data_IF_019298017714
#
_entry.id   IF_019298017714
#
_cell.length_a   1.000
_cell.length_b   1.000
_cell.length_c   1.000
_cell.angle_alpha   90.00
_cell.angle_beta   90.00
_cell.angle_gamma   90.00
#
_symmetry.space_group_name_H-M   'P 1'
#
loop_
_entity.id
_entity.type
_entity.pdbx_description
1 polymer ?
#
# COMPACT_ATOMS: atom_id res chain seq x y z
N UNK A 1 -46.08 -32.50 55.23
CA UNK A 1 -46.30 -32.13 54.00
C UNK A 1 -45.35 -30.73 53.83
N UNK A 2 -44.56 -30.33 53.51
CA UNK A 2 -43.35 -29.47 53.25
C UNK A 2 -43.15 -29.37 51.69
N UNK A 3 -43.47 -28.22 51.13
CA UNK A 3 -43.33 -27.54 49.78
C UNK A 3 -41.94 -27.25 49.44
N UNK A 4 -41.15 -27.82 48.89
CA UNK A 4 -39.54 -27.11 48.43
C UNK A 4 -39.80 -26.50 47.14
N UNK A 5 -39.40 -24.91 47.47
CA UNK A 5 -39.31 -23.98 46.39
C UNK A 5 -37.93 -24.13 45.89
N UNK A 6 -37.84 -24.60 44.67
CA UNK A 6 -36.43 -24.52 43.70
C UNK A 6 -36.60 -22.60 42.83
N UNK A 7 -35.54 -22.27 43.54
CA UNK A 7 -34.81 -20.61 43.06
C UNK A 7 -33.78 -21.04 42.03
N UNK A 8 -34.58 -20.67 40.69
CA UNK A 8 -33.30 -20.64 39.61
C UNK A 8 -32.63 -19.72 39.54
N UNK A 9 -31.39 -19.85 39.62
CA UNK A 9 -30.36 -18.66 39.84
C UNK A 9 -30.36 -18.75 38.28
N UNK A 10 -30.24 -17.31 37.92
CA UNK A 10 -30.19 -17.55 36.03
C UNK A 10 -28.59 -16.55 36.49
N UNK A 11 -27.46 -17.40 35.66
CA UNK A 11 -26.50 -16.62 35.59
C UNK A 11 -26.46 -15.92 34.37
N UNK A 12 -26.21 -14.56 34.45
CA UNK A 12 -25.96 -13.67 33.04
C UNK A 12 -24.44 -13.55 32.46
N UNK A 13 -23.91 -14.38 31.74
CA UNK A 13 -22.72 -14.43 31.06
C UNK A 13 -22.57 -12.78 30.35
N UNK A 14 -22.18 -12.13 30.69
CA UNK A 14 -21.29 -11.05 30.37
C UNK A 14 -20.24 -11.01 28.92
N UNK A 15 -20.85 -11.62 28.29
CA UNK A 15 -19.74 -11.57 27.11
C UNK A 15 -18.61 -10.04 26.89
N UNK A 16 -17.67 -10.18 27.64
CA UNK A 16 -17.19 -8.86 27.44
C UNK A 16 -16.07 -8.70 25.96
N UNK A 17 -16.73 -7.99 25.06
CA UNK A 17 -16.18 -8.06 23.78
C UNK A 17 -14.73 -6.89 24.20
N UNK A 18 -13.80 -7.36 23.87
CA UNK A 18 -12.62 -6.80 24.12
C UNK A 18 -12.25 -6.51 22.84
N UNK A 19 -12.36 -5.06 22.66
CA UNK A 19 -11.85 -3.63 21.66
C UNK A 19 -10.64 -3.92 21.31
N UNK A 20 -9.99 -4.81 20.49
CA UNK A 20 -8.64 -4.85 20.78
C UNK A 20 -8.11 -3.16 19.49
N UNK A 21 -7.88 -2.32 20.09
CA UNK A 21 -7.10 -1.05 19.45
C UNK A 21 -6.06 -1.53 18.64
N UNK A 22 -6.52 -1.44 17.36
CA UNK A 22 -5.20 -2.05 16.46
C UNK A 22 -4.37 -0.26 16.32
N UNK A 23 -3.12 -0.60 16.86
CA UNK A 23 -2.16 0.64 17.15
C UNK A 23 -2.28 1.32 15.99
N UNK A 24 -2.64 2.82 15.46
CA UNK A 24 -2.81 3.54 14.58
C UNK A 24 -1.12 3.02 13.94
N UNK A 25 -1.08 2.39 12.69
CA UNK A 25 0.51 2.74 12.45
C UNK A 25 0.79 4.36 12.16
N UNK A 26 2.40 4.83 12.54
CA UNK A 26 3.02 5.49 12.77
C UNK A 26 2.78 5.82 11.15
N UNK A 27 2.46 6.91 10.51
CA UNK A 27 2.89 7.65 8.87
C UNK A 27 4.51 8.30 9.15
N UNK A 28 5.03 8.66 8.27
CA UNK A 28 5.92 9.08 7.89
C UNK A 28 5.33 10.57 8.26
N UNK A 29 6.36 11.97 9.01
CA UNK A 29 6.19 13.09 8.99
C UNK A 29 5.95 13.80 7.73
N UNK A 30 4.78 14.34 7.72
CA UNK A 30 4.17 15.25 6.57
C UNK A 30 5.31 15.91 6.25
N UNK A 31 5.85 16.15 4.75
CA UNK A 31 6.50 17.56 4.79
C UNK A 31 6.29 18.46 3.61
N UNK A 32 6.55 19.37 3.53
CA UNK A 32 5.75 20.47 2.70
C UNK A 32 5.36 20.22 1.22
N UNK A 33 6.83 19.65 0.15
CA UNK A 33 7.08 19.37 -0.80
C UNK A 33 7.58 18.26 -0.94
N UNK A 34 7.47 17.36 -2.03
CA UNK A 34 7.70 16.17 -2.67
C UNK A 34 8.00 15.45 -4.27
N UNK A 35 9.05 16.85 -4.44
CA UNK A 35 9.95 17.13 -5.39
C UNK A 35 10.43 15.48 -6.23
N UNK A 36 10.98 14.75 -5.41
CA UNK A 36 12.54 14.05 -5.98
C UNK A 36 11.58 12.66 -6.54
N UNK A 37 12.19 12.80 -7.53
CA UNK A 37 12.14 11.39 -8.58
C UNK A 37 12.39 9.58 -7.40
N UNK A 38 11.49 8.61 -7.72
CA UNK A 38 12.42 7.47 -6.88
C UNK A 38 12.53 6.99 -8.31
N UNK A 39 13.61 6.33 -8.90
CA UNK A 39 13.44 5.20 -9.58
C UNK A 39 13.27 4.16 -9.15
N UNK A 40 13.65 4.07 -7.78
CA UNK A 40 12.67 2.53 -7.33
C UNK A 40 11.28 2.06 -7.49
N UNK A 41 10.78 3.21 -7.44
CA UNK A 41 9.09 3.17 -7.57
C UNK A 41 8.50 2.61 -8.59
N UNK A 42 9.10 1.41 -9.30
CA UNK A 42 8.48 0.88 -10.60
C UNK A 42 8.40 -0.48 -10.37
N UNK A 43 7.53 -1.07 -10.92
CA UNK A 43 7.39 -2.40 -11.24
C UNK A 43 8.26 -3.15 -11.92
N UNK A 44 9.17 -3.86 -11.76
CA UNK A 44 10.25 -5.00 -12.79
C UNK A 44 9.21 -5.51 -13.69
N UNK A 45 9.49 -5.41 -14.45
CA UNK A 45 9.20 -5.75 -16.72
C UNK A 45 10.40 -7.41 -16.91
N UNK A 46 10.27 -8.26 -16.09
CA UNK A 46 11.47 -9.58 -16.74
C UNK A 46 10.99 -10.10 -17.79
N UNK A 47 9.81 -10.48 -17.63
CA UNK A 47 9.05 -11.11 -18.41
C UNK A 47 7.52 -10.70 -18.74
N UNK A 48 6.97 -10.22 -20.13
CA UNK A 48 6.09 -9.84 -20.39
C UNK A 48 4.68 -10.26 -19.91
N UNK A 49 3.58 -9.34 -19.18
CA UNK A 49 2.66 -9.64 -18.31
C UNK A 49 1.85 -11.02 -18.89
N UNK A 50 1.50 -11.08 -20.36
CA UNK A 50 0.74 -11.49 -21.18
C UNK A 50 1.72 -13.20 -22.37
N UNK A 51 3.03 -13.35 -21.74
CA UNK A 51 3.75 -13.69 -22.19
C UNK A 51 3.17 -15.96 -22.00
N UNK A 52 3.15 -16.38 -22.85
CA UNK A 52 2.66 -17.66 -22.83
C UNK A 52 3.52 -18.55 -21.42
N UNK A 53 3.66 -18.94 -20.53
CA UNK A 53 4.40 -19.77 -19.20
C UNK A 53 4.89 -19.00 -18.41
N UNK A 54 4.16 -17.36 -18.50
CA UNK A 54 4.40 -16.31 -17.79
C UNK A 54 5.80 -16.63 -15.93
N UNK A 55 5.12 -17.44 -15.66
CA UNK A 55 5.13 -18.46 -14.26
C UNK A 55 6.87 -19.24 -14.66
N UNK A 56 6.79 -20.14 -15.36
CA UNK A 56 8.19 -21.01 -15.47
C UNK A 56 8.73 -20.06 -15.70
N UNK A 57 8.77 -18.95 -16.80
CA UNK A 57 9.70 -18.26 -17.50
C UNK A 57 10.40 -17.62 -16.14
N UNK A 58 9.58 -16.57 -15.16
CA UNK A 58 10.11 -15.95 -14.27
C UNK A 58 10.88 -16.97 -13.36
N UNK A 59 10.26 -18.04 -12.94
CA UNK A 59 11.60 -19.26 -12.12
C UNK A 59 12.16 -19.48 -12.94
N UNK A 60 12.43 -20.04 -13.89
CA UNK A 60 14.08 -19.80 -14.79
C UNK A 60 15.12 -18.54 -14.70
N UNK A 61 14.36 -17.77 -14.93
CA UNK A 61 14.82 -15.86 -14.98
C UNK A 61 15.55 -16.06 -13.47
N UNK A 62 14.85 -16.10 -12.18
CA UNK A 62 14.95 -16.33 -10.59
C UNK A 62 16.21 -17.24 -10.46
N UNK A 63 16.30 -18.74 -10.95
CA UNK A 63 17.82 -18.98 -10.65
C UNK A 63 18.66 -18.51 -11.23
N UNK A 64 18.96 -17.77 -12.24
CA UNK A 64 20.28 -17.77 -12.62
C UNK A 64 20.67 -16.23 -13.64
N UNK A 65 19.35 -15.49 -13.58
CA UNK A 65 19.74 -13.94 -14.25
C UNK A 65 20.46 -13.17 -13.28
N UNK A 66 20.81 -12.43 -14.34
CA UNK A 66 21.22 -11.14 -13.29
C UNK A 66 19.91 -10.05 -13.02
N UNK A 67 19.02 -10.47 -13.24
CA UNK A 67 17.38 -10.08 -13.33
C UNK A 67 16.94 -11.10 -12.03
N UNK A 68 17.21 -11.50 -11.50
CA UNK A 68 17.14 -12.59 -10.45
C UNK A 68 16.16 -12.05 -9.26
N UNK A 69 16.58 -10.66 -9.46
CA UNK A 69 15.45 -9.94 -7.80
C UNK A 69 14.67 -9.53 -8.32
N UNK A 70 14.60 -9.20 -9.49
CA UNK A 70 13.18 -8.37 -10.58
C UNK A 70 12.53 -9.26 -10.66
N UNK A 71 12.96 -10.65 -11.38
CA UNK A 71 12.12 -11.99 -11.37
C UNK A 71 11.11 -12.19 -10.37
N UNK A 72 12.46 -12.22 -9.17
CA UNK A 72 11.40 -12.94 -7.85
C UNK A 72 9.67 -11.82 -7.45
N UNK A 73 10.20 -10.51 -7.81
CA UNK A 73 9.54 -9.35 -7.05
C UNK A 73 8.15 -9.86 -8.33
N UNK A 74 8.17 -9.59 -9.71
CA UNK A 74 7.72 -9.90 -10.70
C UNK A 74 6.87 -11.24 -10.82
N UNK A 75 7.80 -12.01 -9.78
CA UNK A 75 6.61 -13.76 -9.52
C UNK A 75 5.97 -13.19 -8.06
N UNK A 76 6.26 -12.67 -7.51
CA UNK A 76 5.65 -12.33 -6.41
C UNK A 76 3.83 -11.16 -6.80
N UNK A 77 4.33 -10.76 -7.61
CA UNK A 77 3.56 -10.29 -7.75
C UNK A 77 2.19 -10.99 -8.53
N UNK A 78 2.38 -11.64 -9.58
CA UNK A 78 1.78 -12.86 -10.28
C UNK A 78 0.73 -13.71 -9.36
N UNK A 79 1.71 -13.88 -8.09
CA UNK A 79 1.25 -14.84 -6.83
C UNK A 79 -0.09 -14.18 -6.46
N UNK A 80 0.38 -12.96 -5.99
CA UNK A 80 -0.47 -12.03 -5.33
C UNK A 80 -2.16 -11.81 -6.33
N UNK A 81 -2.10 -11.97 -7.40
CA UNK A 81 -2.67 -11.70 -8.93
C UNK A 81 -3.46 -12.55 -8.36
N UNK A 82 -2.94 -13.71 -8.92
CA UNK A 82 -3.62 -14.92 -8.74
C UNK A 82 -4.20 -15.86 -7.68
N UNK A 83 -4.46 -14.74 -6.54
CA UNK A 83 -4.78 -15.00 -5.67
C UNK A 83 -4.37 -16.08 -4.31
N UNK A 84 -2.78 -16.31 -4.35
CA UNK A 84 -1.86 -16.84 -3.43
C UNK A 84 -1.17 -16.04 -2.83
N UNK A 85 -1.81 -14.63 -2.00
CA UNK A 85 -0.93 -14.28 -0.95
C UNK A 85 -0.25 -14.68 -0.57
N UNK A 86 -0.08 -15.70 0.32
CA UNK A 86 1.21 -16.50 1.28
C UNK A 86 2.19 -16.86 0.43
N UNK A 87 2.42 -16.89 -0.87
CA UNK A 87 3.44 -17.37 -2.03
C UNK A 87 4.03 -16.12 -2.02
N UNK A 88 3.05 -15.11 -2.47
CA UNK A 88 3.65 -13.53 -2.75
C UNK A 88 4.56 -12.79 -1.71
N UNK A 89 3.91 -13.54 -0.50
CA UNK A 89 4.74 -12.97 0.90
C UNK A 89 5.92 -13.71 1.05
N UNK A 90 5.90 -14.82 0.32
CA UNK A 90 6.96 -15.34 1.22
C UNK A 90 8.55 -15.13 -0.38
N UNK A 91 7.99 -14.64 -1.62
CA UNK A 91 8.74 -14.34 -2.60
C UNK A 91 9.21 -12.98 -2.10
N UNK A 92 8.62 -11.87 -1.55
CA UNK A 92 9.16 -10.75 -0.78
C UNK A 92 10.17 -10.96 0.19
N UNK A 93 9.94 -12.19 0.71
CA UNK A 93 10.55 -12.23 2.36
C UNK A 93 12.35 -12.77 1.46
N UNK A 94 11.83 -13.23 0.70
CA UNK A 94 13.12 -13.57 0.02
C UNK A 94 14.21 -12.45 -1.12
N UNK A 95 13.06 -11.41 -1.39
CA UNK A 95 13.47 -10.55 -2.32
C UNK A 95 14.55 -9.18 -1.25
N UNK A 96 12.96 -9.26 -0.59
CA UNK A 96 13.98 -8.14 0.72
C UNK A 96 15.43 -8.76 1.61
N UNK A 97 15.34 -9.80 1.40
CA UNK A 97 16.34 -10.75 2.52
C UNK A 97 18.19 -10.26 1.19
N UNK A 98 17.40 -10.57 0.07
CA UNK A 98 18.81 -10.74 -1.34
C UNK A 98 18.79 -8.73 -1.24
N UNK A 99 18.12 -7.95 -1.51
CA UNK A 99 18.44 -6.48 -1.56
C UNK A 99 18.67 -5.79 -0.82
N UNK A 100 18.47 -6.25 0.67
CA UNK A 100 18.97 -5.70 1.87
C UNK A 100 18.38 -4.55 1.75
N UNK A 101 18.47 -3.80 3.42
CA UNK A 101 17.66 -3.25 3.59
C UNK A 101 17.58 -1.47 3.41
N UNK A 102 18.68 -1.08 3.00
CA UNK A 102 18.97 0.41 2.84
C UNK A 102 19.39 0.88 1.29
N UNK A 103 19.24 -0.35 0.53
CA UNK A 103 19.56 -0.63 -0.61
C UNK A 103 18.34 0.45 -1.85
N UNK A 104 18.89 0.44 -3.20
CA UNK A 104 17.76 1.07 -4.18
C UNK A 104 16.63 -0.03 -4.54
N UNK A 105 17.65 -1.28 -4.59
CA UNK A 105 16.62 -2.48 -4.96
C UNK A 105 15.84 -2.97 -3.80
N UNK A 106 16.36 -2.63 -2.82
CA UNK A 106 15.26 -3.23 -1.09
C UNK A 106 14.12 -1.95 -1.18
N UNK A 107 14.33 -0.89 -2.04
CA UNK A 107 12.95 0.26 -2.07
C UNK A 107 12.28 -0.42 -2.82
N UNK A 108 12.55 -0.72 -4.20
CA UNK A 108 11.86 -1.47 -5.36
C UNK A 108 11.07 -2.49 -5.13
N UNK A 109 11.49 -3.37 -4.10
CA UNK A 109 11.02 -4.46 -3.36
C UNK A 109 9.50 -4.19 -2.39
N UNK A 110 10.06 -3.08 -1.51
CA UNK A 110 8.85 -2.44 -1.06
C UNK A 110 7.53 -2.00 -1.25
N UNK A 111 7.93 -0.90 -2.41
CA UNK A 111 7.73 -0.21 -2.99
C UNK A 111 6.26 -1.42 -3.68
N UNK A 112 6.57 -1.96 -4.75
CA UNK A 112 5.80 -3.15 -5.17
C UNK A 112 5.44 -4.12 -4.42
N UNK A 113 5.63 -4.88 -2.78
CA UNK A 113 5.36 -4.57 -1.91
C UNK A 113 4.27 -4.06 -1.34
N UNK A 114 4.12 -2.80 -1.24
CA UNK A 114 3.16 -2.12 -1.26
C UNK A 114 1.93 -2.51 -1.74
N UNK A 115 2.15 -2.54 -3.00
CA UNK A 115 0.69 -2.50 -3.93
C UNK A 115 0.07 -3.40 -4.19
N UNK A 116 0.99 -4.32 -3.92
CA UNK A 116 0.10 -5.52 -4.06
C UNK A 116 -0.42 -6.04 -2.62
N UNK A 117 0.00 -5.80 -1.38
CA UNK A 117 -0.36 -5.62 -0.08
C UNK A 117 -2.13 -4.78 -0.03
N UNK A 118 -2.21 -3.54 -1.19
CA UNK A 118 -3.15 -2.91 -1.12
C UNK A 118 -3.97 -3.36 -1.59
N UNK A 119 -3.79 -3.70 -3.13
CA UNK A 119 -4.56 -4.66 -3.92
C UNK A 119 -5.46 -5.95 -3.71
N UNK A 120 -4.76 -6.30 -2.19
CA UNK A 120 -4.99 -8.25 -1.56
C UNK A 120 -5.94 -7.26 -0.40
N UNK A 121 -5.81 -6.29 -0.46
CA UNK A 121 -6.48 -5.59 0.76
C UNK A 121 -6.52 -5.55 2.12
N UNK A 122 -4.89 -5.59 2.15
CA UNK A 122 -3.78 -5.73 3.45
C UNK A 122 -3.57 -4.18 3.24
N UNK A 123 -4.24 -2.88 3.63
CA UNK A 123 -4.18 -1.88 3.88
C UNK A 123 -2.87 -1.03 4.76
N UNK A 124 -2.86 -1.70 6.07
CA UNK A 124 -1.95 -1.67 6.98
C UNK A 124 -0.60 -2.33 6.88
N UNK A 125 -0.22 -3.14 5.70
CA UNK A 125 1.10 -3.95 4.93
C UNK A 125 0.77 -2.87 4.34
N UNK A 126 0.00 -2.59 3.52
CA UNK A 126 1.14 -1.83 2.32
C UNK A 126 1.29 -0.32 2.71
N UNK A 127 0.95 0.42 3.53
CA UNK A 127 1.41 1.38 4.47
C UNK A 127 2.64 1.35 4.86
N UNK A 128 2.80 -0.10 5.97
CA UNK A 128 4.21 -0.28 6.26
C UNK A 128 4.98 -0.37 5.12
N UNK A 129 5.06 -1.03 4.41
CA UNK A 129 6.08 -1.27 3.11
C UNK A 129 6.00 -0.22 2.77
N UNK A 130 5.93 0.57 1.86
CA UNK A 130 5.66 2.02 1.85
C UNK A 130 6.54 3.14 2.33
N UNK A 131 6.13 3.03 3.84
CA UNK A 131 6.98 3.69 5.06
C UNK A 131 8.49 3.27 5.00
N UNK A 132 8.26 2.03 5.05
CA UNK A 132 9.96 1.19 4.98
C UNK A 132 11.09 1.81 3.70
N UNK A 133 9.69 1.81 2.55
CA UNK A 133 10.54 1.98 0.69
C UNK A 133 11.16 3.56 1.10
N UNK A 134 10.28 4.37 1.92
CA UNK A 134 10.43 5.78 2.09
C UNK A 134 11.93 5.95 2.91
N UNK A 135 11.89 5.31 3.78
CA UNK A 135 12.63 5.47 5.32
C UNK A 135 14.38 5.31 4.65
N UNK A 136 14.99 4.56 3.82
CA UNK A 136 15.94 4.54 3.13
C UNK A 136 16.76 5.19 1.67
N UNK A 137 15.54 6.87 1.53
CA UNK A 137 15.56 7.79 0.98
C UNK A 137 16.14 8.92 1.71
N UNK A 138 17.11 9.73 0.87
CA UNK A 138 17.42 11.25 1.38
C UNK A 138 16.05 11.77 0.57
N UNK A 139 15.47 12.40 1.05
CA UNK A 139 14.32 13.52 0.15
C UNK A 139 12.75 12.93 0.28
N UNK A 140 11.80 13.72 -0.23
CA UNK A 140 10.67 13.42 -0.38
C UNK A 140 10.46 13.24 -1.89
N UNK A 141 9.75 11.73 -2.12
CA UNK A 141 9.92 11.23 -3.15
C UNK A 141 8.35 11.82 -3.70
N UNK A 142 7.81 12.01 -5.21
CA UNK A 142 6.66 12.37 -5.53
C UNK A 142 5.63 11.83 -5.51
N UNK A 143 5.78 10.29 -5.39
CA UNK A 143 4.60 8.90 -5.17
C UNK A 143 4.53 9.09 -3.70
N UNK A 144 5.12 9.60 -2.88
CA UNK A 144 4.36 9.49 -1.23
C UNK A 144 3.43 9.71 -1.08
N UNK A 145 2.75 11.49 -1.50
CA UNK A 145 0.99 11.85 -1.22
C UNK A 145 0.32 11.44 -1.53
N UNK A 146 0.24 10.73 -2.78
CA UNK A 146 -0.87 10.41 -3.46
C UNK A 146 -1.27 9.17 -3.13
N UNK A 147 0.15 8.44 -2.93
CA UNK A 147 -0.30 6.40 -2.83
C UNK A 147 -0.76 6.48 -1.19
N UNK A 148 -0.06 7.21 -0.14
CA UNK A 148 -0.69 7.36 1.11
C UNK A 148 -2.07 8.18 1.44
N UNK A 149 -2.42 9.01 0.67
CA UNK A 149 -3.95 9.31 0.27
C UNK A 149 -4.51 8.50 -0.23
N UNK A 150 -4.36 7.52 -1.04
CA UNK A 150 -5.01 6.74 -1.09
C UNK A 150 -5.21 5.45 -0.47
N UNK A 151 -4.84 4.77 0.30
CA UNK A 151 -4.62 3.74 0.95
C UNK A 151 -5.13 4.61 2.65
N UNK A 152 -5.02 5.45 3.02
CA UNK A 152 -6.13 6.08 4.03
C UNK A 152 -7.16 6.19 3.85
N UNK A 153 -7.61 6.53 2.80
CA UNK A 153 -8.83 7.22 2.25
C UNK A 153 -10.04 5.63 2.24
N UNK A 154 -9.10 4.81 1.75
CA UNK A 154 -9.40 3.24 1.96
C UNK A 154 -9.57 2.81 2.97
N UNK A 155 -8.68 3.13 4.21
CA UNK A 155 -8.90 2.81 5.50
C UNK A 155 -9.84 3.53 6.38
N UNK A 156 -10.77 4.49 5.72
CA UNK A 156 -11.19 5.53 6.55
C UNK A 156 -10.75 6.54 7.02
N UNK A 157 -9.55 6.74 7.32
CA UNK A 157 -8.85 7.71 7.68
C UNK A 157 -8.90 8.92 6.68
N UNK A 158 -9.91 9.17 6.41
CA UNK A 158 -10.03 10.26 5.65
C UNK A 158 -9.17 11.92 5.64
N UNK A 159 -9.50 12.67 7.10
CA UNK A 159 -8.88 13.61 7.26
C UNK A 159 -7.44 13.75 6.86
N UNK A 160 -7.11 12.64 7.20
CA UNK A 160 -5.74 12.10 7.38
C UNK A 160 -4.87 11.66 5.89
N UNK A 161 -5.44 11.40 4.56
CA UNK A 161 -5.89 11.23 3.65
C UNK A 161 -6.06 12.73 2.73
N UNK A 162 -7.17 13.71 3.05
CA UNK A 162 -6.56 14.90 2.64
C UNK A 162 -5.70 15.75 3.05
N UNK A 163 -5.26 15.31 3.93
CA UNK A 163 -4.00 16.17 4.58
C UNK A 163 -2.57 16.02 3.48
N UNK A 164 -2.53 14.24 3.45
CA UNK A 164 -1.24 14.11 2.55
C UNK A 164 -1.99 14.15 0.91
N UNK A 165 -2.62 14.45 0.18
CA UNK A 165 -3.44 14.93 -1.13
C UNK A 165 -2.78 16.05 -1.05
N UNK A 166 -3.26 16.80 0.14
CA UNK A 166 -3.05 18.38 0.08
C UNK A 166 -1.44 18.61 -0.38
N UNK A 167 -0.16 17.85 0.49
CA UNK A 167 0.73 18.05 0.00
C UNK A 167 1.10 17.71 -1.36
N UNK A 168 0.36 16.55 -2.10
CA UNK A 168 0.39 16.82 -3.70
C UNK A 168 0.29 18.00 -3.99
N UNK A 169 -1.13 18.12 -3.59
CA UNK A 169 -1.38 19.60 -4.55
C UNK A 169 -0.37 20.44 -4.51
N UNK A 170 0.21 20.81 -3.36
CA UNK A 170 1.17 22.04 -2.93
C UNK A 170 2.44 22.05 -3.78
N UNK A 171 2.76 20.53 -3.81
CA UNK A 171 4.07 20.43 -4.66
C UNK A 171 3.82 20.41 -6.48
N UNK A 172 2.78 19.67 -6.78
CA UNK A 172 2.30 20.33 -8.29
C UNK A 172 0.76 20.37 -8.37
N UNK A 173 0.59 21.69 -8.29
CA UNK A 173 -0.72 22.60 -8.44
C UNK A 173 -1.61 21.68 -9.34
N UNK A 174 -0.76 21.79 -10.83
CA UNK A 174 -1.27 21.90 -12.21
C UNK A 174 -1.58 19.87 -12.19
N UNK A 175 -1.10 19.48 -11.42
CA UNK A 175 -1.09 18.03 -11.70
C UNK A 175 -2.39 17.42 -10.83
N UNK A 176 -2.56 18.06 -9.75
CA UNK A 176 -2.94 17.60 -8.66
C UNK A 176 -4.47 18.13 -8.41
N UNK A 177 -4.71 19.59 -8.91
CA UNK A 177 -5.73 20.06 -8.62
C UNK A 177 -6.95 19.68 -9.46
N UNK A 178 -6.97 18.84 -9.89
CA UNK A 178 -8.19 18.42 -10.54
C UNK A 178 -8.07 16.60 -11.03
N UNK A 179 -8.54 15.99 -11.28
CA UNK A 179 -8.49 14.44 -11.35
C UNK A 179 -8.99 14.12 -12.76
N UNK A 180 -9.17 15.28 -13.40
CA UNK A 180 -9.31 14.93 -15.02
C UNK A 180 -7.87 14.35 -16.03
N UNK A 181 -7.32 14.82 -15.52
CA UNK A 181 -5.96 13.91 -15.78
C UNK A 181 -5.34 12.75 -15.37
N UNK A 182 -5.71 11.71 -14.38
CA UNK A 182 -5.48 10.59 -13.86
C UNK A 182 -5.49 9.63 -14.61
N UNK A 183 -6.17 9.47 -15.49
CA UNK A 183 -5.88 8.47 -16.46
C UNK A 183 -4.48 8.37 -17.21
N UNK A 184 -3.73 9.48 -17.72
CA UNK A 184 -2.50 10.33 -18.34
C UNK A 184 -1.37 9.81 -17.25
N UNK A 185 -1.61 10.99 -15.77
CA UNK A 185 -0.45 10.86 -14.63
C UNK A 185 -0.12 9.43 -14.14
N UNK A 186 -1.70 8.46 -13.84
CA UNK A 186 -1.26 7.43 -13.39
C UNK A 186 -1.49 6.19 -13.84
N UNK A 187 -0.66 5.52 -15.21
CA UNK A 187 -0.80 4.95 -16.33
C UNK A 187 -0.97 3.57 -15.69
N UNK A 188 -0.23 3.30 -14.32
CA UNK A 188 0.18 1.54 -14.21
C UNK A 188 -1.09 1.76 -12.43
N UNK A 189 -1.67 2.46 -12.41
CA UNK A 189 -3.08 2.87 -11.60
C UNK A 189 -4.10 1.75 -12.21
N UNK A 190 -4.74 1.15 -10.90
CA UNK A 190 -6.05 0.64 -11.63
C UNK A 190 -7.21 1.54 -11.82
N UNK A 191 -8.50 1.33 -12.40
CA UNK A 191 -9.54 2.59 -12.53
C UNK A 191 -10.65 2.86 -11.04
N UNK A 192 -10.21 1.88 -10.49
CA UNK A 192 -10.88 2.04 -8.99
C UNK A 192 -10.08 2.27 -8.08
N UNK A 193 -8.54 2.39 -8.00
CA UNK A 193 -7.84 3.30 -7.43
C UNK A 193 -7.64 4.86 -7.70
N UNK A 194 -7.43 5.68 -9.15
CA UNK A 194 -7.57 6.49 -9.75
C UNK A 194 -9.19 6.93 -9.46
N UNK A 195 -10.07 6.17 -9.04
CA UNK A 195 -11.33 6.43 -9.02
C UNK A 195 -11.53 7.09 -7.24
N UNK A 196 -10.85 6.09 -6.36
CA UNK A 196 -11.18 6.56 -5.05
C UNK A 196 -9.87 7.87 -5.05
N UNK A 197 -9.13 8.01 -5.71
CA UNK A 197 -7.97 8.98 -5.20
C UNK A 197 -9.03 10.12 -6.06
N UNK A 198 -9.74 10.40 -6.91
CA UNK A 198 -10.78 11.22 -7.41
C UNK A 198 -11.66 11.41 -6.31
N UNK A 199 -12.11 10.75 -5.32
CA UNK A 199 -12.72 11.25 -3.88
C UNK A 199 -12.41 12.13 -2.98
N UNK A 200 -11.00 11.76 -3.11
CA UNK A 200 -10.18 12.23 -2.47
C UNK A 200 -9.81 13.64 -2.85
N UNK A 201 -9.45 14.18 -3.76
CA UNK A 201 -9.66 15.21 -4.60
C UNK A 201 -10.59 16.04 -4.00
N UNK A 202 -12.04 15.86 -4.78
CA UNK A 202 -13.25 16.56 -4.03
C UNK A 202 -13.31 16.52 -2.53
N UNK A 203 -12.74 16.06 -1.76
CA UNK A 203 -12.97 16.49 -0.42
C UNK A 203 -12.05 17.15 0.07
N UNK A 204 -10.66 17.31 -0.66
CA UNK A 204 -9.80 18.37 -0.08
C UNK A 204 -10.45 19.36 -1.35
N UNK A 205 -10.99 19.48 -2.50
CA UNK A 205 -11.07 20.83 -3.05
C UNK A 205 -12.55 21.42 -2.30
N UNK A 206 -13.45 20.67 -1.91
CA UNK A 206 -14.62 20.76 -0.53
C UNK A 206 -14.03 22.24 0.49
N UNK A 207 -12.92 21.45 0.96
CA UNK A 207 -12.15 22.18 2.19
C UNK A 207 -10.84 21.73 2.40
N UNK A 208 -10.00 22.41 1.08
CA UNK A 208 -8.70 22.46 2.09
C UNK A 208 -8.15 22.62 3.24
N UNK A 209 -7.25 21.76 3.69
CA UNK A 209 -6.73 21.66 5.00
C UNK A 209 -5.90 23.00 4.88
N UNK A 210 -5.65 23.94 6.23
CA UNK A 210 -4.27 24.53 5.97
C UNK A 210 -3.29 24.10 6.21
N UNK A 211 -1.80 24.45 5.99
CA UNK A 211 -0.57 23.59 6.44
C UNK A 211 -0.41 23.58 7.89
N UNK A 212 -0.19 22.31 8.35
CA UNK A 212 0.29 22.14 9.13
C UNK A 212 1.61 22.88 10.23
#
# INVERSE_FOLDING_TARGET
MAVARNVLSSMVLAAGMAVFGVAAQSLPTLQEFYFDDDTAAAAPQVVAADAPDLVDQLAKQRERGRKALDATVQLASVAYAQGRPELGAQLYIEAEKEAGANSLPGRMVRWNKGWDLYRSGNIDGALSAWHDAQAGMRGNPSWVPPTLALALWTQGRKDEAVKWYAAAVRTEPQQWSSSAGYAQQLPTWRDSERATLAEVQQAWATNPPAWP
#
